data_IF_082086183833
#
_entry.id   IF_082086183833
#
_cell.length_a   1.000
_cell.length_b   1.000
_cell.length_c   1.000
_cell.angle_alpha   90.00
_cell.angle_beta   90.00
_cell.angle_gamma   90.00
#
_symmetry.space_group_name_H-M   'P 1'
#
loop_
_entity.id
_entity.type
_entity.pdbx_description
1 polymer ?
#
# COMPACT_ATOMS: atom_id res chain seq x y z
N UNK A 1 10.38 -12.12 14.11
CA UNK A 1 9.64 -10.70 14.52
C UNK A 1 8.11 -10.73 13.98
N UNK A 2 7.19 -10.29 15.07
CA UNK A 2 6.04 -10.48 14.48
C UNK A 2 5.51 -9.53 13.83
N UNK A 3 5.62 -8.58 13.51
CA UNK A 3 5.85 -7.27 12.63
C UNK A 3 5.82 -7.25 11.37
N UNK A 4 6.98 -8.55 10.79
CA UNK A 4 7.39 -8.61 9.73
C UNK A 4 5.93 -9.09 8.53
N UNK A 5 4.77 -9.42 9.42
CA UNK A 5 3.57 -9.90 8.87
C UNK A 5 2.42 -8.64 8.69
N UNK A 6 3.19 -7.13 8.94
CA UNK A 6 2.52 -6.32 8.57
C UNK A 6 1.82 -6.02 7.41
N UNK A 7 2.10 -6.98 6.09
CA UNK A 7 1.83 -6.40 4.76
C UNK A 7 0.27 -6.93 4.77
N UNK A 8 0.22 -8.16 5.56
CA UNK A 8 -0.89 -8.64 5.59
C UNK A 8 -1.91 -8.02 5.26
N UNK A 9 -1.18 -7.09 7.04
CA UNK A 9 -2.57 -5.93 7.64
C UNK A 9 -2.97 -4.89 6.42
N UNK A 10 -1.60 -4.27 5.33
CA UNK A 10 -2.51 -3.83 4.17
C UNK A 10 -3.31 -4.41 3.10
N UNK A 11 -2.85 -5.69 3.14
CA UNK A 11 -4.00 -6.14 2.11
C UNK A 11 -4.86 -6.46 2.75
N UNK A 12 -5.47 -6.51 3.90
CA UNK A 12 -6.54 -7.09 4.90
C UNK A 12 -7.37 -5.43 4.18
N UNK A 13 -6.72 -4.34 5.03
CA UNK A 13 -7.34 -3.16 4.81
C UNK A 13 -7.72 -2.54 3.60
N UNK A 14 -6.91 -2.70 2.43
CA UNK A 14 -7.32 -2.58 1.01
C UNK A 14 -8.32 -3.52 1.00
N UNK A 15 -8.50 -4.91 1.22
CA UNK A 15 -9.29 -5.35 0.59
C UNK A 15 -11.17 -5.90 1.42
N UNK A 16 -10.67 -5.00 2.56
CA UNK A 16 -12.24 -4.78 2.72
C UNK A 16 -12.78 -3.26 2.92
N UNK A 17 -11.93 -2.48 2.17
CA UNK A 17 -12.37 -1.20 1.74
C UNK A 17 -12.97 -1.29 0.72
N UNK A 18 -14.35 -0.72 0.45
CA UNK A 18 -15.62 -1.18 -0.69
C UNK A 18 -15.03 -0.62 -1.86
N UNK A 19 -14.78 1.08 -1.78
CA UNK A 19 -14.29 1.32 -2.72
C UNK A 19 -12.81 0.88 -3.85
N UNK A 20 -12.14 0.68 -2.81
CA UNK A 20 -10.97 -0.18 -3.37
C UNK A 20 -11.07 -1.88 -4.03
N UNK A 21 -11.94 -2.49 -3.50
CA UNK A 21 -12.41 -3.68 -3.77
C UNK A 21 -13.35 -3.50 -5.23
N UNK A 22 -14.20 -2.86 -4.94
CA UNK A 22 -14.62 -2.29 -6.39
C UNK A 22 -13.92 -2.14 -7.76
N UNK A 23 -12.90 -1.53 -7.86
CA UNK A 23 -11.60 -1.43 -8.45
C UNK A 23 -11.02 -2.46 -8.80
N UNK A 24 -10.48 -3.19 -8.18
CA UNK A 24 -9.86 -3.85 -7.71
C UNK A 24 -9.74 -5.78 -7.61
N UNK A 25 -10.81 -5.61 -6.95
CA UNK A 25 -11.60 -6.97 -6.73
C UNK A 25 -10.15 -7.51 -5.76
N UNK A 26 -10.00 -8.90 -5.91
CA UNK A 26 -8.94 -10.10 -5.41
C UNK A 26 -7.36 -9.17 -6.08
N UNK A 27 -7.25 -8.22 -7.29
CA UNK A 27 -5.60 -8.16 -7.56
C UNK A 27 -4.94 -7.22 -6.74
N UNK A 28 -4.89 -7.81 -5.53
CA UNK A 28 -3.80 -6.92 -4.80
C UNK A 28 -2.63 -8.32 -4.38
N UNK A 29 -1.37 -7.84 -4.71
CA UNK A 29 -0.09 -8.43 -4.60
C UNK A 29 0.85 -8.19 -4.34
N UNK A 30 1.66 -9.12 -3.20
CA UNK A 30 2.67 -8.53 -2.87
C UNK A 30 4.14 -9.04 -3.57
N UNK A 31 4.71 -7.78 -4.21
CA UNK A 31 5.81 -7.99 -4.97
C UNK A 31 5.80 -7.56 -6.18
N UNK A 32 5.02 -8.94 -7.00
CA UNK A 32 4.99 -8.86 -8.19
C UNK A 32 3.10 -9.59 -7.90
N UNK A 33 2.66 -9.17 -9.20
CA UNK A 33 1.42 -9.68 -9.86
C UNK A 33 1.67 -11.03 -10.52
N UNK A 34 0.59 -11.52 -10.33
CA UNK A 34 0.61 -13.22 -11.15
C UNK A 34 0.36 -13.18 -12.57
N UNK A 35 0.85 -13.80 -13.41
CA UNK A 35 1.32 -13.97 -14.66
C UNK A 35 -0.43 -13.61 -15.12
N UNK A 36 -0.47 -12.82 -16.28
CA UNK A 36 -1.25 -13.08 -16.56
C UNK A 36 -2.76 -12.23 -16.33
N UNK A 37 -2.35 -11.56 -14.95
CA UNK A 37 -3.45 -10.83 -14.15
C UNK A 37 -3.86 -9.41 -15.53
N UNK A 38 -5.08 -9.49 -15.28
CA UNK A 38 -5.46 -8.03 -15.81
C UNK A 38 -5.62 -6.80 -15.40
N UNK A 39 -5.31 -6.05 -15.61
CA UNK A 39 -5.12 -4.58 -15.58
C UNK A 39 -6.53 -3.94 -14.91
N UNK A 40 -6.98 -3.17 -14.21
CA UNK A 40 -5.72 -3.04 -13.58
C UNK A 40 -5.45 -3.78 -12.25
N UNK A 41 -4.55 -3.73 -11.59
CA UNK A 41 -3.76 -4.52 -10.51
C UNK A 41 -2.96 -3.46 -9.23
N UNK A 42 -2.87 -4.13 -8.31
CA UNK A 42 -2.13 -3.47 -6.94
C UNK A 42 -1.01 -3.86 -6.58
N UNK A 43 0.09 -3.65 -6.57
CA UNK A 43 1.30 -4.62 -5.84
C UNK A 43 1.76 -4.25 -4.77
N UNK A 44 2.26 -4.14 -3.64
CA UNK A 44 2.88 -3.90 -2.44
C UNK A 44 3.72 -3.99 -1.86
N UNK A 45 4.85 -3.65 -1.62
CA UNK A 45 5.82 -4.37 -1.16
C UNK A 45 6.72 -3.38 0.40
N UNK A 46 7.38 -3.74 0.99
CA UNK A 46 7.58 -3.54 2.38
C UNK A 46 9.00 -3.45 1.66
N UNK A 47 9.57 -1.87 2.15
CA UNK A 47 10.96 -1.77 1.58
C UNK A 47 11.96 -1.10 2.40
N UNK A 48 11.50 -1.33 3.89
CA UNK A 48 11.99 -0.89 5.21
C UNK A 48 11.53 -1.37 6.76
N UNK A 49 11.97 -1.50 6.80
CA UNK A 49 11.56 -1.84 8.57
C UNK A 49 12.58 -1.22 9.94
N UNK A 50 12.52 -0.38 10.58
CA UNK A 50 12.79 -0.16 11.77
C UNK A 50 12.16 -0.57 12.90
N UNK A 51 13.43 -1.54 13.92
CA UNK A 51 12.53 -1.56 15.04
C UNK A 51 12.49 -0.85 16.07
N UNK A 52 11.85 -0.96 17.18
CA UNK A 52 11.44 -0.19 18.13
C UNK A 52 12.80 -0.02 18.67
N UNK A 53 13.30 1.22 19.46
CA UNK A 53 14.20 1.71 19.85
C UNK A 53 14.41 2.45 21.20
N UNK A 54 14.86 1.18 22.46
CA UNK A 54 14.85 1.67 23.76
C UNK A 54 15.04 3.26 24.33
N UNK A 55 16.13 3.56 23.31
CA UNK A 55 16.99 4.73 23.39
C UNK A 55 16.06 5.81 23.08
N UNK A 56 14.91 5.86 22.04
CA UNK A 56 14.85 7.23 21.19
C UNK A 56 13.46 6.98 21.53
N UNK A 57 12.52 5.64 22.56
CA UNK A 57 11.42 5.35 22.64
C UNK A 57 10.37 6.01 21.34
N UNK A 58 11.28 5.32 20.35
CA UNK A 58 10.21 4.87 18.96
C UNK A 58 9.69 3.93 18.54
N UNK A 59 8.82 3.68 18.26
CA UNK A 59 7.59 3.09 17.75
C UNK A 59 8.48 2.40 16.56
N UNK A 60 8.11 1.04 16.39
CA UNK A 60 8.47 0.33 15.23
C UNK A 60 7.85 1.16 14.17
N UNK A 61 8.45 0.81 13.21
CA UNK A 61 8.10 1.74 11.92
C UNK A 61 8.37 0.68 10.51
N UNK A 62 7.52 0.66 9.78
CA UNK A 62 7.88 -0.10 8.73
C UNK A 62 7.39 0.79 7.17
N UNK A 63 7.98 1.00 5.91
CA UNK A 63 7.53 1.55 5.36
C UNK A 63 7.32 0.52 4.24
N UNK A 64 6.34 1.26 3.14
CA UNK A 64 5.70 0.21 2.01
C UNK A 64 5.50 1.15 0.82
N UNK A 65 5.86 0.81 -0.18
CA UNK A 65 5.62 0.89 -1.35
C UNK A 65 4.49 0.34 -2.03
N UNK A 66 3.53 0.97 -2.61
CA UNK A 66 2.67 0.44 -3.09
C UNK A 66 2.21 1.37 -4.59
N UNK A 67 1.99 0.14 -5.37
CA UNK A 67 2.07 0.77 -7.34
C UNK A 67 0.59 -0.18 -7.31
N UNK A 68 -0.26 1.42 -8.37
CA UNK A 68 -1.58 0.89 -8.87
C UNK A 68 -0.68 0.91 -10.46
N UNK A 69 -1.32 -0.33 -10.91
CA UNK A 69 -0.83 -0.62 -12.17
C UNK A 69 -2.53 -0.26 -13.38
N UNK A 70 -2.14 0.77 -14.16
CA UNK A 70 -4.31 0.96 -14.87
C UNK A 70 -3.56 0.77 -16.36
N UNK A 71 -4.38 0.58 -17.44
CA UNK A 71 -4.34 0.78 -18.55
C UNK A 71 -4.22 2.15 -18.96
N UNK A 72 -5.26 2.77 -18.51
CA UNK A 72 -6.03 4.26 -18.58
C UNK A 72 -5.44 5.24 -17.40
N UNK A 73 -5.27 6.33 -17.65
CA UNK A 73 -4.62 7.52 -16.97
C UNK A 73 -5.23 7.47 -16.00
N UNK A 74 -6.60 7.81 -15.60
CA UNK A 74 -7.79 7.94 -14.83
C UNK A 74 -8.38 7.06 -14.19
N UNK A 75 -8.15 6.09 -14.54
CA UNK A 75 -7.90 4.89 -13.72
C UNK A 75 -6.85 4.61 -12.38
N UNK A 76 -5.88 5.18 -13.08
CA UNK A 76 -4.81 5.09 -11.87
C UNK A 76 -4.85 6.26 -10.94
N UNK A 77 -5.41 6.97 -11.22
CA UNK A 77 -5.44 8.29 -10.38
C UNK A 77 -6.76 8.01 -9.42
N UNK A 78 -7.95 7.15 -9.48
CA UNK A 78 -9.14 7.09 -8.96
C UNK A 78 -8.76 6.01 -7.99
N UNK A 79 -7.94 5.09 -8.64
CA UNK A 79 -7.72 3.89 -7.37
C UNK A 79 -6.56 3.93 -6.69
N UNK A 80 -5.82 5.44 -7.19
CA UNK A 80 -4.67 5.95 -5.91
C UNK A 80 -5.36 6.78 -4.86
N UNK A 81 -6.23 7.55 -5.43
CA UNK A 81 -7.49 7.65 -4.88
C UNK A 81 -7.98 7.26 -3.75
N UNK A 82 -8.39 6.10 -4.04
CA UNK A 82 -9.21 5.16 -3.18
C UNK A 82 -8.41 4.93 -2.12
N UNK A 83 -7.47 4.04 -2.22
CA UNK A 83 -5.76 3.76 -1.95
C UNK A 83 -5.44 4.18 -0.59
N UNK A 84 -5.18 5.88 -1.12
CA UNK A 84 -4.63 7.14 -0.24
C UNK A 84 -5.71 7.20 0.95
N UNK A 85 -6.86 7.36 0.47
CA UNK A 85 -7.77 7.34 1.40
C UNK A 85 -8.19 6.28 2.53
N UNK A 86 -8.36 5.06 2.03
CA UNK A 86 -7.97 4.09 3.14
C UNK A 86 -6.84 4.23 4.05
N UNK A 87 -5.52 4.28 3.64
CA UNK A 87 -4.17 3.97 4.01
C UNK A 87 -4.54 5.27 4.97
N UNK A 88 -4.06 6.54 4.49
CA UNK A 88 -3.88 7.58 5.24
C UNK A 88 -4.45 7.67 6.56
N UNK A 89 -3.79 8.47 7.49
CA UNK A 89 -4.58 8.68 8.76
C UNK A 89 -5.36 6.88 9.88
N UNK A 90 -4.86 5.26 9.02
CA UNK A 90 -5.33 4.54 9.65
C UNK A 90 -4.90 4.23 11.30
N UNK A 91 -5.67 3.92 11.78
CA UNK A 91 -5.30 3.48 13.27
C UNK A 91 -6.36 2.69 13.71
N UNK A 92 -5.76 1.27 14.58
CA UNK A 92 -6.51 -0.11 15.11
C UNK A 92 -5.52 0.09 16.31
N UNK A 93 -5.56 -1.17 17.00
CA UNK A 93 -5.48 -1.53 18.17
C UNK A 93 -3.80 -2.66 18.12
N UNK A 94 -3.32 -2.18 16.50
CA UNK A 94 -2.10 -2.90 16.56
C UNK A 94 -1.38 -1.45 15.65
N UNK A 95 -2.18 -0.23 15.14
CA UNK A 95 -1.71 0.75 14.38
C UNK A 95 -1.75 1.74 15.06
N UNK A 96 -0.61 2.08 15.41
CA UNK A 96 -0.37 3.47 15.80
C UNK A 96 -0.88 4.84 14.59
N UNK A 97 -0.77 5.11 13.44
CA UNK A 97 -0.86 5.56 12.43
C UNK A 97 -0.41 5.11 10.99
N UNK A 98 -1.13 5.11 10.33
CA UNK A 98 0.24 5.16 8.49
C UNK A 98 -0.32 6.59 7.83
N UNK A 99 0.87 6.95 7.30
CA UNK A 99 1.10 8.02 6.40
C UNK A 99 1.84 7.99 5.59
N UNK A 100 1.32 8.94 4.34
CA UNK A 100 2.02 8.82 3.02
C UNK A 100 3.13 9.69 2.81
N UNK A 101 4.08 9.26 2.93
CA UNK A 101 5.36 10.11 2.64
C UNK A 101 5.15 10.55 1.48
N UNK A 102 5.42 10.09 -0.10
CA UNK A 102 5.41 10.46 -1.35
C UNK A 102 4.72 9.95 -2.32
N UNK A 103 4.58 10.40 -3.20
CA UNK A 103 3.70 9.48 -4.36
C UNK A 103 4.43 10.45 -5.52
N UNK A 104 4.15 9.55 -7.03
CA UNK A 104 4.83 9.62 -8.06
C UNK A 104 3.78 9.33 -8.84
N UNK A 105 3.58 9.48 -10.03
CA UNK A 105 3.23 8.91 -11.43
C UNK A 105 3.98 8.56 -12.95
N UNK A 106 3.89 7.74 -12.98
CA UNK A 106 4.87 7.07 -14.81
C UNK A 106 4.31 6.35 -15.69
N UNK A 107 4.79 6.57 -16.90
CA UNK A 107 3.97 5.57 -18.11
C UNK A 107 5.24 4.82 -18.22
N UNK A 108 5.00 3.26 -17.95
CA UNK A 108 6.13 2.09 -18.28
C UNK A 108 5.35 0.77 -19.12
N UNK A 109 6.06 0.89 -20.27
CA UNK A 109 5.77 -0.29 -20.79
C UNK A 109 4.47 -0.85 -21.01
N UNK A 110 3.74 0.95 -21.79
CA UNK A 110 2.41 0.71 -22.17
C UNK A 110 1.18 0.94 -20.70
N UNK A 111 1.71 0.85 -19.51
CA UNK A 111 0.82 1.04 -18.54
C UNK A 111 1.05 2.71 -17.89
N UNK A 112 -0.17 2.92 -16.86
CA UNK A 112 0.15 4.20 -16.22
C UNK A 112 0.30 3.59 -14.69
N UNK A 113 1.60 3.68 -13.94
CA UNK A 113 1.59 3.82 -13.16
C UNK A 113 1.60 4.72 -11.45
N UNK A 114 0.66 4.42 -10.52
CA UNK A 114 1.00 5.15 -9.75
C UNK A 114 1.82 4.88 -8.40
N UNK A 115 2.11 5.24 -8.06
CA UNK A 115 3.43 4.70 -6.64
C UNK A 115 2.98 6.15 -5.60
N UNK A 116 3.09 5.27 -4.32
CA UNK A 116 2.37 5.75 -3.35
C UNK A 116 3.57 4.90 -2.43
N UNK A 117 4.23 5.56 -1.35
CA UNK A 117 5.30 5.47 -0.14
C UNK A 117 4.21 5.93 0.89
N UNK A 118 4.01 4.84 1.71
CA UNK A 118 3.72 4.81 3.15
C UNK A 118 4.51 4.41 4.50
N UNK A 119 4.70 5.11 5.40
CA UNK A 119 5.33 4.97 6.74
C UNK A 119 3.91 3.87 7.37
N UNK A 120 4.17 2.80 8.06
CA UNK A 120 2.90 2.52 9.42
C UNK A 120 4.21 2.06 10.72
N UNK A 121 3.86 3.03 11.57
CA UNK A 121 3.81 2.97 12.91
C UNK A 121 3.01 2.37 13.70
N UNK A 122 3.33 1.28 14.60
CA UNK A 122 3.14 0.09 14.89
C UNK A 122 2.91 0.36 16.82
N UNK A 123 2.30 -0.05 17.51
CA UNK A 123 1.85 0.04 18.66
C UNK A 123 3.23 -0.93 19.61
#
# INVERSE_FOLDING_TARGET
>A
MKHFKIGQKIKSILTENEEVNQYLSNKIFPIVANAGTELPFLIYRRFNYTPQSDKDYTNERAEFEIRIVAKKYEDSVKIADAVGDALNDYKDNDVEQIRLITSNEDYIDEVFVQTLNFYIELK
#
